data_IF_204389704695
#
_entry.id   IF_204389704695
#
_cell.length_a   1.000
_cell.length_b   1.000
_cell.length_c   1.000
_cell.angle_alpha   90.00
_cell.angle_beta   90.00
_cell.angle_gamma   90.00
#
_symmetry.space_group_name_H-M   'P 1'
#
loop_
_entity.id
_entity.type
_entity.pdbx_description
1 polymer ?
#
# COMPACT_ATOMS: atom_id res chain seq x y z
N UNK A 1 0.82 -24.16 15.56
CA UNK A 1 1.08 -24.40 14.30
C UNK A 1 0.23 -23.25 13.33
N UNK A 2 -1.24 -23.43 13.18
CA UNK A 2 -1.79 -22.32 12.56
C UNK A 2 -1.64 -20.80 12.91
N UNK A 3 -1.48 -20.94 14.26
CA UNK A 3 -1.53 -19.68 14.93
C UNK A 3 -0.15 -19.15 14.35
N UNK A 4 0.86 -19.76 14.15
CA UNK A 4 2.43 -19.38 14.09
C UNK A 4 2.30 -18.58 12.60
N UNK A 5 1.42 -19.02 11.64
CA UNK A 5 1.24 -19.05 10.29
C UNK A 5 0.61 -17.51 10.32
N UNK A 6 -0.17 -17.47 11.27
CA UNK A 6 -0.79 -16.05 10.74
C UNK A 6 -0.43 -15.18 11.78
N UNK A 7 0.33 -15.20 12.73
CA UNK A 7 1.33 -14.33 13.39
C UNK A 7 2.30 -13.79 12.90
N UNK A 8 3.03 -14.49 11.82
CA UNK A 8 4.43 -14.51 10.98
C UNK A 8 3.78 -14.05 9.65
N UNK A 9 2.85 -14.43 9.68
CA UNK A 9 1.97 -13.38 7.80
C UNK A 9 1.72 -12.29 8.47
N UNK A 10 1.50 -11.44 9.60
CA UNK A 10 1.04 -10.42 10.31
C UNK A 10 2.27 -9.69 10.79
N UNK A 11 3.46 -10.05 10.94
CA UNK A 11 4.64 -9.65 11.12
C UNK A 11 4.82 -9.09 9.90
N UNK A 12 5.30 -9.91 8.97
CA UNK A 12 5.62 -10.20 7.32
C UNK A 12 4.77 -9.01 7.13
N UNK A 13 3.65 -8.91 6.88
CA UNK A 13 3.34 -7.86 6.40
C UNK A 13 2.86 -6.10 7.11
N UNK A 14 3.12 -6.29 8.44
CA UNK A 14 3.89 -5.12 9.14
C UNK A 14 5.45 -4.93 8.46
N UNK A 15 6.38 -5.26 8.56
CA UNK A 15 7.67 -4.86 8.42
C UNK A 15 7.78 -4.59 6.37
N UNK A 16 6.89 -5.77 5.51
CA UNK A 16 6.98 -4.75 4.88
C UNK A 16 6.59 -3.50 3.77
N UNK A 17 5.20 -3.34 5.13
CA UNK A 17 4.91 -2.06 5.22
C UNK A 17 5.30 -1.06 5.00
N UNK A 18 6.19 -1.36 6.27
CA UNK A 18 7.07 -0.37 7.34
C UNK A 18 8.07 0.10 6.20
N UNK A 19 8.80 -0.88 5.61
CA UNK A 19 9.49 -0.67 4.88
C UNK A 19 8.98 0.28 2.96
N UNK A 20 8.45 0.00 2.63
CA UNK A 20 7.31 0.43 1.39
C UNK A 20 6.89 1.88 2.31
N UNK A 21 6.75 2.39 3.35
CA UNK A 21 6.33 3.43 3.73
C UNK A 21 7.76 4.44 3.28
N UNK A 22 9.19 3.84 4.52
CA UNK A 22 10.10 4.60 4.35
C UNK A 22 10.85 4.97 2.78
N UNK A 23 10.61 3.59 2.20
CA UNK A 23 10.79 3.49 0.81
C UNK A 23 9.77 5.17 0.08
N UNK A 24 8.56 5.03 -0.05
CA UNK A 24 8.04 6.12 -0.85
C UNK A 24 8.16 7.36 -0.06
N UNK A 25 8.54 7.52 0.83
CA UNK A 25 8.95 9.08 1.69
C UNK A 25 10.00 9.39 1.22
N UNK A 26 11.44 8.09 1.50
CA UNK A 26 12.74 8.60 0.93
C UNK A 26 12.43 9.13 -0.34
N UNK A 27 12.08 8.68 -1.50
CA UNK A 27 11.56 8.60 -3.14
C UNK A 27 11.02 10.48 -2.89
N UNK A 28 9.92 10.33 -3.04
CA UNK A 28 9.23 11.80 -2.79
C UNK A 28 9.81 12.71 -2.21
N UNK A 29 10.64 13.18 -0.92
CA UNK A 29 11.64 13.89 -0.62
C UNK A 29 12.15 14.28 -1.64
N UNK A 30 13.31 13.56 -2.26
CA UNK A 30 14.46 12.91 -2.99
C UNK A 30 13.94 13.00 -4.97
N UNK A 31 12.84 13.14 -4.77
CA UNK A 31 12.22 13.24 -6.55
C UNK A 31 10.80 13.49 -5.92
N UNK A 32 10.18 14.77 -6.02
CA UNK A 32 8.78 15.05 -5.72
C UNK A 32 8.07 14.49 -6.92
N UNK A 33 6.06 14.56 -6.47
CA UNK A 33 5.74 13.72 -7.52
C UNK A 33 5.47 11.95 -7.75
N UNK A 34 6.26 11.74 -6.68
CA UNK A 34 5.85 9.87 -6.87
C UNK A 34 4.15 9.70 -6.30
N UNK A 35 3.92 10.59 -5.05
CA UNK A 35 2.82 10.22 -4.44
C UNK A 35 1.64 10.73 -5.11
N UNK A 36 1.80 11.84 -6.13
CA UNK A 36 0.55 12.17 -7.41
C UNK A 36 1.02 11.06 -8.08
N UNK A 37 2.15 10.16 -8.74
CA UNK A 37 2.36 8.89 -10.09
C UNK A 37 1.20 8.48 -9.41
N UNK A 38 1.80 7.59 -8.16
CA UNK A 38 0.57 6.29 -8.05
C UNK A 38 -0.50 6.41 -7.62
N UNK A 39 -1.17 7.66 -7.17
CA UNK A 39 -2.58 8.07 -7.37
C UNK A 39 -3.44 7.98 -8.40
N UNK A 40 -2.58 8.44 -9.93
CA UNK A 40 -3.02 8.70 -10.88
C UNK A 40 -2.81 6.86 -11.20
N UNK A 41 -2.08 6.25 -10.88
CA UNK A 41 -2.21 4.46 -11.05
C UNK A 41 -3.23 4.15 -11.12
N UNK A 42 -4.03 4.15 -9.78
CA UNK A 42 -4.84 3.63 -8.98
C UNK A 42 -6.13 3.26 -10.16
N UNK A 43 -6.56 4.28 -11.21
CA UNK A 43 -7.12 3.52 -12.44
C UNK A 43 -7.15 2.44 -12.90
N UNK A 44 -5.81 1.94 -13.10
CA UNK A 44 -5.36 0.73 -13.56
C UNK A 44 -5.15 -0.47 -12.63
N UNK A 45 -5.42 -0.37 -11.39
CA UNK A 45 -5.57 -1.37 -10.19
C UNK A 45 -6.61 -1.95 -10.08
N UNK A 46 -6.66 -3.35 -10.00
CA UNK A 46 -7.66 -4.29 -10.01
C UNK A 46 -7.40 -5.42 -9.26
N UNK A 47 -8.56 -5.99 -8.85
CA UNK A 47 -8.30 -7.53 -7.88
C UNK A 47 -7.93 -8.90 -9.18
N UNK A 48 -7.11 -9.18 -9.30
CA UNK A 48 -6.92 -10.49 -10.29
C UNK A 48 -7.86 -11.71 -9.92
N UNK A 49 -8.54 -11.58 -8.95
CA UNK A 49 -9.49 -12.78 -8.39
C UNK A 49 -10.63 -13.01 -9.38
N UNK A 50 -10.96 -14.02 -9.88
CA UNK A 50 -12.00 -14.61 -10.78
C UNK A 50 -13.36 -15.41 -10.55
N UNK A 51 -13.23 -15.38 -8.77
CA UNK A 51 -14.50 -16.01 -8.21
C UNK A 51 -15.43 -14.79 -7.66
N UNK A 52 -16.25 -15.46 -7.16
CA UNK A 52 -17.10 -14.41 -6.37
C UNK A 52 -16.55 -13.26 -5.05
N UNK A 53 -15.05 -13.14 -5.05
CA UNK A 53 -14.46 -12.76 -4.19
C UNK A 53 -13.67 -11.33 -4.39
N UNK A 54 -13.64 -11.21 -6.18
CA UNK A 54 -12.73 -10.01 -6.78
C UNK A 54 -13.89 -8.67 -6.26
N UNK A 55 -13.00 -8.02 -5.98
CA UNK A 55 -12.95 -6.80 -5.43
C UNK A 55 -12.45 -5.61 -5.52
N UNK A 56 -12.33 -5.60 -6.84
CA UNK A 56 -11.34 -3.90 -7.62
C UNK A 56 -11.37 -2.12 -6.88
N UNK A 57 -12.60 -2.48 -6.46
CA UNK A 57 -12.81 -1.08 -5.37
C UNK A 57 -12.29 -1.21 -3.94
N UNK A 58 -12.23 -2.51 -3.45
CA UNK A 58 -11.35 -2.71 -2.18
C UNK A 58 -10.28 -2.25 -2.53
N UNK A 59 -9.58 -3.14 -3.12
CA UNK A 59 -8.43 -2.70 -3.96
C UNK A 59 -7.68 -1.38 -3.82
N UNK A 60 -8.38 -0.60 -4.34
CA UNK A 60 -8.45 0.63 -4.77
C UNK A 60 -8.53 1.22 -3.27
N UNK A 61 -9.28 1.30 -2.44
CA UNK A 61 -9.34 2.01 -1.29
C UNK A 61 -8.58 1.73 -0.70
N UNK A 62 -7.45 0.61 -0.38
CA UNK A 62 -6.62 0.17 0.70
C UNK A 62 -5.46 0.80 0.01
N UNK A 63 -5.05 0.95 -1.34
CA UNK A 63 -4.15 2.04 -1.89
C UNK A 63 -3.93 3.30 -2.19
N UNK A 64 -5.12 4.00 -2.34
CA UNK A 64 -5.91 5.21 -1.68
C UNK A 64 -5.50 5.43 -0.09
N UNK A 65 -6.04 4.73 0.75
CA UNK A 65 -5.37 5.00 2.57
C UNK A 65 -4.03 4.80 2.39
N UNK A 66 -3.28 4.02 1.79
CA UNK A 66 -1.82 4.06 1.94
C UNK A 66 -1.02 5.33 1.00
N UNK A 67 -1.43 5.92 0.53
CA UNK A 67 -1.00 7.11 -0.41
C UNK A 67 -1.58 8.36 0.66
N UNK A 68 -2.52 8.34 1.00
CA UNK A 68 -2.90 9.09 2.23
C UNK A 68 -2.57 9.39 3.04
N UNK A 69 -1.79 8.23 4.10
CA UNK A 69 -0.76 8.12 5.08
C UNK A 69 0.48 8.35 4.69
N UNK A 70 0.85 7.94 3.54
CA UNK A 70 2.35 8.76 2.96
C UNK A 70 2.48 10.14 3.15
N UNK A 71 1.23 10.78 2.39
CA UNK A 71 1.28 12.39 2.39
C UNK A 71 1.09 12.92 3.70
N UNK A 72 0.78 12.40 4.64
CA UNK A 72 0.46 12.89 6.01
C UNK A 72 1.53 12.70 6.75
N UNK A 73 2.33 12.02 6.77
CA UNK A 73 3.41 11.47 7.23
C UNK A 73 5.33 12.50 6.30
N UNK A 74 4.93 13.43 5.28
CA UNK A 74 5.64 13.75 4.68
C UNK A 74 5.59 15.41 5.75
N UNK A 75 5.23 15.88 6.16
CA UNK A 75 5.36 16.73 7.53
C UNK A 75 5.84 16.67 8.88
N UNK A 76 6.92 16.50 8.67
CA UNK A 76 7.69 16.42 10.05
C UNK A 76 9.20 17.46 9.59
#
# INVERSE_FOLDING_TARGET
MADDNAVDARQREIAVEHLLFKLIEYVEANSPGLLDFLEGSLDHLGDPAHDGTKDDGRVREIARRMITGARAQGID
#
